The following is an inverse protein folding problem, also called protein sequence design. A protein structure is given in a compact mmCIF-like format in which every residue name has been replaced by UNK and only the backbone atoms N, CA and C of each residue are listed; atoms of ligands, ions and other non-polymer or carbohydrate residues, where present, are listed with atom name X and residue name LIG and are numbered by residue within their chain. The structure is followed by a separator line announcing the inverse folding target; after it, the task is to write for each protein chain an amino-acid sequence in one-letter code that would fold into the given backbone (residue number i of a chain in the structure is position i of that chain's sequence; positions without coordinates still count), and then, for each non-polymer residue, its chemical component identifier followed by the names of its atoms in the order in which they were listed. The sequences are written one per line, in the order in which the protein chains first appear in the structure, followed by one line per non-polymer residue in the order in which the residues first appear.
data_IF_989048848924
#
_entry.id   IF_989048848924
#
_cell.length_a   1.000
_cell.length_b   1.000
_cell.length_c   1.000
_cell.angle_alpha   90.00
_cell.angle_beta   90.00
_cell.angle_gamma   90.00
#
_symmetry.space_group_name_H-M   'P 1'
#
loop_
_entity.id
_entity.type
_entity.pdbx_description
1 polymer ?
#
# COMPACT_ATOMS: atom_id res chain seq x y z
N UNK A 1 -6.72 38.18 -86.52
CA UNK A 1 -8.11 37.25 -86.16
C UNK A 1 -8.28 38.07 -84.36
N UNK A 2 -9.74 38.37 -84.56
CA UNK A 2 -9.92 38.49 -83.01
C UNK A 2 -10.42 37.03 -82.25
N UNK A 3 -9.92 36.80 -81.06
CA UNK A 3 -9.77 35.30 -80.61
C UNK A 3 -11.32 35.04 -80.03
N UNK A 4 -12.11 34.81 -80.52
CA UNK A 4 -13.49 34.61 -80.18
C UNK A 4 -13.20 33.57 -78.94
N UNK A 5 -13.98 33.48 -78.30
CA UNK A 5 -13.80 32.88 -76.28
C UNK A 5 -12.06 33.66 -75.77
N UNK A 6 -12.46 34.86 -75.35
CA UNK A 6 -11.27 35.52 -74.35
C UNK A 6 -12.11 34.88 -72.78
N UNK A 7 -13.32 35.46 -73.00
CA UNK A 7 -14.12 35.24 -71.58
C UNK A 7 -14.47 33.88 -71.19
N UNK A 8 -14.68 32.92 -71.84
CA UNK A 8 -14.42 31.24 -71.35
C UNK A 8 -13.21 31.17 -70.85
N UNK A 9 -12.38 31.58 -71.88
CA UNK A 9 -10.58 31.13 -71.19
C UNK A 9 -9.91 31.78 -69.79
N UNK A 10 -10.59 33.05 -69.82
CA UNK A 10 -10.60 33.60 -68.35
C UNK A 10 -11.19 32.88 -67.38
N UNK A 11 -12.54 32.06 -67.95
CA UNK A 11 -13.44 31.37 -66.41
C UNK A 11 -12.62 30.48 -66.36
N UNK A 12 -11.91 29.58 -66.92
CA UNK A 12 -11.64 28.23 -66.88
C UNK A 12 -10.42 28.54 -65.97
N UNK A 13 -9.39 29.47 -66.58
CA UNK A 13 -8.05 29.91 -65.78
C UNK A 13 -8.50 30.12 -64.44
N UNK A 14 -9.38 30.78 -64.14
CA UNK A 14 -9.68 31.16 -62.76
C UNK A 14 -10.12 30.32 -62.23
N UNK A 15 -10.86 29.06 -62.64
CA UNK A 15 -11.30 28.11 -62.31
C UNK A 15 -10.37 27.12 -61.77
N UNK A 16 -9.69 27.24 -62.45
CA UNK A 16 -8.13 25.95 -62.76
C UNK A 16 -7.36 26.76 -61.48
N UNK A 17 -6.91 28.28 -61.15
CA UNK A 17 -6.55 29.10 -59.90
C UNK A 17 -7.19 28.71 -58.96
N UNK A 18 -8.44 28.94 -58.59
CA UNK A 18 -9.24 28.10 -57.47
C UNK A 18 -8.81 27.03 -57.25
N UNK A 19 -9.04 25.83 -58.20
CA UNK A 19 -8.82 24.52 -57.72
C UNK A 19 -7.48 24.01 -57.30
N UNK A 20 -6.28 24.91 -58.27
CA UNK A 20 -4.61 24.56 -58.16
C UNK A 20 -4.54 25.71 -55.75
N UNK A 21 -5.15 26.19 -56.22
CA UNK A 21 -4.96 27.03 -54.33
C UNK A 21 -5.93 26.31 -53.25
N UNK A 22 -7.08 25.26 -53.68
CA UNK A 22 -7.61 24.59 -52.82
C UNK A 22 -6.68 22.80 -52.74
N UNK A 23 -6.11 23.01 -53.66
CA UNK A 23 -5.58 21.54 -53.57
C UNK A 23 -4.38 21.92 -52.67
N UNK A 24 -3.50 22.74 -53.01
CA UNK A 24 -2.39 23.38 -51.71
C UNK A 24 -2.68 23.18 -50.68
N UNK A 25 -4.04 24.22 -50.45
CA UNK A 25 -4.69 24.30 -49.03
C UNK A 25 -4.66 23.25 -48.60
N UNK A 26 -5.30 22.42 -48.91
CA UNK A 26 -5.27 20.84 -48.35
C UNK A 26 -4.23 19.99 -48.32
N UNK A 27 -2.95 19.80 -49.62
CA UNK A 27 -1.83 19.64 -49.12
C UNK A 27 -1.10 20.10 -47.74
N UNK A 28 -1.27 21.65 -47.13
CA UNK A 28 -0.42 22.17 -46.29
C UNK A 28 -1.08 21.76 -45.24
N UNK A 29 -2.58 21.78 -45.21
CA UNK A 29 -3.24 21.08 -43.76
C UNK A 29 -2.86 19.78 -43.65
N UNK A 30 -3.02 18.85 -44.53
CA UNK A 30 -2.48 17.68 -44.39
C UNK A 30 -0.62 17.39 -43.89
N UNK A 31 -0.41 18.48 -44.19
CA UNK A 31 1.39 18.10 -43.59
C UNK A 31 1.59 18.99 -42.49
N UNK A 32 0.87 19.62 -41.93
CA UNK A 32 0.39 20.52 -40.56
C UNK A 32 -0.31 19.03 -39.43
N UNK A 33 -0.91 19.08 -40.10
CA UNK A 33 -1.53 17.78 -39.06
C UNK A 33 -0.84 16.68 -39.19
N UNK A 34 -0.03 15.94 -40.16
CA UNK A 34 1.14 15.11 -40.18
C UNK A 34 2.49 15.58 -39.27
N UNK A 35 2.36 16.81 -39.04
CA UNK A 35 3.63 17.17 -38.20
C UNK A 35 2.99 17.53 -36.84
N UNK A 36 2.46 17.97 -36.36
CA UNK A 36 1.82 18.75 -35.54
C UNK A 36 1.11 17.37 -34.09
N UNK A 37 0.77 16.06 -34.53
CA UNK A 37 -0.19 15.05 -34.28
C UNK A 37 1.06 14.08 -33.46
N UNK A 38 2.01 13.85 -34.15
CA UNK A 38 2.89 13.27 -33.76
C UNK A 38 3.86 13.51 -32.21
N UNK A 39 4.01 15.48 -31.97
CA UNK A 39 4.65 16.14 -31.02
C UNK A 39 3.37 15.97 -30.01
N UNK A 40 2.17 16.23 -29.94
CA UNK A 40 1.57 16.02 -29.03
C UNK A 40 0.96 14.29 -28.59
N UNK A 41 1.19 13.75 -29.83
CA UNK A 41 1.20 12.39 -29.23
C UNK A 41 2.55 11.86 -28.10
N UNK A 42 3.74 12.31 -28.73
CA UNK A 42 4.77 12.48 -28.03
C UNK A 42 4.75 12.49 -26.33
N UNK A 43 4.21 14.00 -26.69
CA UNK A 43 3.98 14.81 -25.02
C UNK A 43 3.27 14.60 -23.88
N UNK A 44 1.60 13.80 -24.40
CA UNK A 44 1.24 13.05 -23.78
C UNK A 44 1.79 11.53 -23.15
N UNK A 45 2.68 11.17 -24.68
CA UNK A 45 3.21 9.45 -23.73
C UNK A 45 4.48 9.70 -23.07
N UNK A 46 4.76 10.93 -23.15
CA UNK A 46 5.91 11.45 -21.93
C UNK A 46 5.14 11.85 -20.71
N UNK A 47 4.38 12.18 -20.54
CA UNK A 47 3.77 12.79 -19.47
C UNK A 47 2.84 11.43 -18.17
N UNK A 48 2.34 10.58 -19.53
CA UNK A 48 2.17 9.59 -19.05
C UNK A 48 2.92 8.86 -18.62
N UNK A 49 4.77 8.47 -19.04
CA UNK A 49 5.17 7.57 -18.64
C UNK A 49 5.78 8.22 -17.63
N UNK A 50 5.90 9.49 -16.85
CA UNK A 50 6.13 9.84 -15.91
C UNK A 50 5.02 9.86 -14.83
N UNK A 51 3.72 9.51 -15.30
CA UNK A 51 2.81 9.36 -13.92
C UNK A 51 3.47 7.77 -13.71
N UNK A 52 3.75 7.04 -14.68
CA UNK A 52 3.76 5.52 -14.25
C UNK A 52 4.92 5.25 -13.57
N UNK A 53 5.72 6.09 -13.91
CA UNK A 53 7.08 5.84 -13.10
C UNK A 53 7.01 6.43 -11.59
N UNK A 54 6.37 7.62 -11.36
CA UNK A 54 6.17 8.13 -9.98
C UNK A 54 5.15 6.83 -9.53
N UNK A 55 4.63 6.04 -9.96
CA UNK A 55 3.37 5.46 -9.24
C UNK A 55 4.28 4.02 -8.80
N UNK A 56 4.91 3.65 -10.08
CA UNK A 56 6.28 2.69 -9.76
C UNK A 56 7.27 2.51 -8.39
N UNK A 57 7.96 4.02 -8.46
CA UNK A 57 8.47 4.40 -7.43
C UNK A 57 8.23 4.79 -6.38
N UNK A 58 6.49 5.01 -6.10
CA UNK A 58 5.31 5.33 -4.96
C UNK A 58 6.03 3.99 -4.69
N UNK A 59 5.24 2.93 -5.04
CA UNK A 59 5.09 1.60 -4.82
C UNK A 59 5.96 1.06 -4.30
N UNK A 60 7.52 1.32 -4.98
CA UNK A 60 8.25 0.43 -4.30
C UNK A 60 8.84 1.00 -2.74
N UNK A 61 8.68 2.15 -2.83
CA UNK A 61 9.15 2.85 -1.52
C UNK A 61 7.91 2.35 -0.22
N UNK A 62 6.86 2.44 -1.10
CA UNK A 62 5.54 1.91 0.29
C UNK A 62 6.17 0.35 0.35
N UNK A 63 6.04 -0.49 -0.14
CA UNK A 63 6.31 -1.91 0.05
C UNK A 63 7.94 -2.22 0.85
N UNK A 64 8.86 -1.03 0.53
CA UNK A 64 10.19 -1.21 1.74
C UNK A 64 9.54 -0.64 3.17
N UNK A 65 9.05 0.40 3.23
CA UNK A 65 8.09 0.98 4.00
C UNK A 65 7.43 -0.38 4.77
N UNK A 66 6.45 -0.87 4.49
CA UNK A 66 6.08 -2.10 4.77
C UNK A 66 6.83 -3.45 5.44
N UNK A 67 8.19 -3.89 4.33
CA UNK A 67 8.87 -4.78 4.76
C UNK A 67 9.43 -4.91 6.09
N UNK A 68 9.95 -3.55 6.40
CA UNK A 68 10.25 -3.46 7.75
C UNK A 68 9.19 -3.26 8.93
N UNK A 69 8.00 -2.55 8.64
CA UNK A 69 6.76 -3.25 9.51
C UNK A 69 6.78 -4.67 10.00
N UNK A 70 7.04 -5.61 8.40
CA UNK A 70 6.80 -6.98 9.01
C UNK A 70 7.51 -7.37 9.66
N UNK A 71 9.14 -6.98 9.53
CA UNK A 71 10.07 -7.54 10.63
C UNK A 71 10.00 -6.87 11.99
N UNK A 72 9.40 -5.37 12.29
CA UNK A 72 8.93 -5.08 13.34
C UNK A 72 8.19 -5.86 13.90
N UNK A 73 6.81 -6.68 13.68
CA UNK A 73 5.86 -7.57 13.71
C UNK A 73 6.64 -8.70 14.01
N UNK A 74 7.49 -9.11 13.53
CA UNK A 74 8.06 -10.92 13.77
C UNK A 74 9.11 -10.48 14.76
N UNK A 75 9.41 -9.64 15.27
CA UNK A 75 10.21 -8.85 16.29
C UNK A 75 9.33 -9.24 18.03
N UNK A 76 8.02 -8.84 17.62
CA UNK A 76 7.23 -9.44 18.76
C UNK A 76 6.92 -10.49 19.58
N UNK A 77 7.00 -11.68 18.56
CA UNK A 77 7.65 -12.68 19.06
C UNK A 77 8.29 -13.42 19.75
N UNK A 78 9.66 -12.60 19.42
CA UNK A 78 10.87 -12.62 20.37
C UNK A 78 11.21 -12.10 21.37
N UNK A 79 10.40 -10.84 22.12
CA UNK A 79 10.55 -10.23 23.10
C UNK A 79 9.65 -10.33 24.30
N UNK A 80 10.21 -11.16 25.20
CA UNK A 80 10.00 -11.40 26.60
C UNK A 80 8.68 -10.40 27.55
N UNK A 81 10.16 -9.14 27.11
CA UNK A 81 9.39 -7.88 28.03
C UNK A 81 9.52 -6.78 27.27
N UNK A 82 8.72 -5.64 27.12
CA UNK A 82 8.82 -4.23 26.98
C UNK A 82 8.53 -4.78 25.04
N UNK A 83 7.52 -5.84 24.83
CA UNK A 83 6.80 -5.66 23.37
C UNK A 83 5.59 -4.36 23.72
N UNK A 84 5.31 -3.63 24.39
CA UNK A 84 4.41 -2.31 24.59
C UNK A 84 5.16 -1.33 23.35
N UNK A 85 6.51 -1.18 23.53
CA UNK A 85 7.54 -0.30 23.46
C UNK A 85 7.27 0.02 21.48
N UNK A 86 7.70 -1.78 21.02
CA UNK A 86 7.85 -2.10 19.88
C UNK A 86 6.11 -2.11 19.28
N UNK A 87 5.18 -2.36 19.94
CA UNK A 87 3.61 -2.11 19.40
C UNK A 87 3.59 -0.67 18.89
N UNK A 88 3.92 0.22 20.31
CA UNK A 88 4.17 1.57 19.82
C UNK A 88 4.55 2.08 18.65
N UNK A 89 6.05 1.63 18.46
CA UNK A 89 6.57 2.02 17.49
C UNK A 89 6.45 1.60 15.75
N UNK A 90 5.24 0.71 15.68
CA UNK A 90 4.67 -0.52 14.81
C UNK A 90 3.47 0.34 13.98
N UNK A 91 2.42 1.25 15.31
CA UNK A 91 1.58 2.00 15.11
C UNK A 91 2.14 3.33 14.44
N UNK A 92 3.31 3.69 15.34
CA UNK A 92 3.65 5.29 14.75
C UNK A 92 3.88 4.78 12.93
N UNK A 93 4.45 4.10 12.83
CA UNK A 93 5.30 3.32 11.50
C UNK A 93 3.76 3.22 10.55
N UNK A 94 3.01 2.84 10.82
CA UNK A 94 1.68 2.48 10.10
C UNK A 94 0.83 3.70 10.13
N UNK A 95 0.72 4.60 11.27
CA UNK A 95 0.54 6.32 11.11
C UNK A 95 1.01 7.46 9.81
N UNK A 96 2.71 7.06 10.10
CA UNK A 96 3.42 8.00 8.61
C UNK A 96 3.35 7.35 7.52
N UNK A 97 3.27 5.81 7.40
CA UNK A 97 2.82 5.42 5.81
C UNK A 97 1.45 6.13 5.51
N UNK A 98 0.44 5.71 6.00
CA UNK A 98 -1.39 5.94 6.02
C UNK A 98 -0.67 7.78 5.64
N UNK A 99 -0.19 8.82 6.47
CA UNK A 99 -0.01 10.22 6.03
C UNK A 99 0.64 10.58 4.53
N UNK A 100 1.98 9.50 4.29
CA UNK A 100 2.71 9.94 3.55
C UNK A 100 2.02 9.10 1.91
N UNK A 101 0.92 8.89 1.75
CA UNK A 101 -0.28 8.24 0.82
C UNK A 101 -1.05 9.21 0.15
N UNK A 102 -0.01 9.93 -1.10
CA UNK A 102 -0.74 10.47 -2.04
C UNK A 102 -2.37 11.06 -1.99
N UNK A 103 -3.29 11.97 -1.50
CA UNK A 103 -4.13 12.28 -1.86
C UNK A 103 -4.99 11.91 -3.46
N UNK A 104 -4.41 12.64 -4.22
CA UNK A 104 -4.67 13.08 -5.28
C UNK A 104 -3.93 12.54 -6.44
N UNK A 105 -2.83 11.62 -6.38
CA UNK A 105 -2.33 11.29 -7.42
C UNK A 105 -2.49 9.53 -7.92
N UNK A 106 -2.70 8.73 -6.97
CA UNK A 106 -3.00 6.90 -7.00
C UNK A 106 -4.23 7.01 -7.16
N UNK A 107 -4.94 6.09 -8.30
CA UNK A 107 -5.84 5.46 -8.73
C UNK A 107 -6.18 4.61 -7.54
N UNK A 108 -5.22 3.96 -6.85
CA UNK A 108 -5.41 3.17 -5.66
C UNK A 108 -5.30 2.97 -4.39
N UNK A 109 -5.81 4.30 -4.14
CA UNK A 109 -5.60 4.21 -2.60
C UNK A 109 -6.02 3.11 -1.35
N UNK A 110 -7.21 2.80 -2.62
CA UNK A 110 -8.17 1.89 -1.45
C UNK A 110 -7.05 0.87 -1.00
N UNK A 111 -5.94 0.38 -2.24
CA UNK A 111 -5.31 -1.05 -1.81
C UNK A 111 -4.17 -0.85 -0.53
N UNK A 112 -3.20 0.72 -0.89
CA UNK A 112 -2.47 1.02 0.36
C UNK A 112 -3.24 0.78 1.50
N UNK A 113 -4.61 1.65 1.28
CA UNK A 113 -4.91 1.72 3.04
C UNK A 113 -5.82 0.15 3.41
N UNK A 114 -5.94 -0.71 2.73
CA UNK A 114 -6.01 -2.22 2.95
C UNK A 114 -4.52 -3.14 3.05
N UNK A 115 -3.76 -2.85 2.97
CA UNK A 115 -2.51 -2.93 2.90
C UNK A 115 -2.03 -2.70 4.77
N UNK A 116 -2.51 -1.91 4.99
CA UNK A 116 -1.78 -0.74 6.13
C UNK A 116 -3.07 -1.63 7.16
N UNK A 117 -3.83 -1.45 7.04
CA UNK A 117 -5.12 -2.67 7.97
C UNK A 117 -5.07 -3.82 7.97
N UNK A 118 -4.58 -4.44 6.72
CA UNK A 118 -3.75 -6.08 7.56
C UNK A 118 -3.04 -6.14 8.04
N UNK A 119 -1.95 -5.12 8.00
CA UNK A 119 -0.77 -4.77 8.60
C UNK A 119 -1.21 -4.90 9.88
N UNK A 120 -1.88 -3.79 10.29
CA UNK A 120 -2.41 -3.44 11.67
C UNK A 120 -3.19 -4.96 12.82
N UNK A 121 -3.67 -5.31 11.59
CA UNK A 121 -4.58 -6.90 11.85
C UNK A 121 -3.71 -7.83 12.44
N UNK A 122 -2.92 -7.76 11.88
CA UNK A 122 -1.78 -8.87 11.84
C UNK A 122 -0.71 -8.18 13.35
N UNK A 123 -0.40 -7.38 13.18
CA UNK A 123 -0.38 -6.78 14.89
C UNK A 123 -1.30 -7.29 16.22
N UNK A 124 -1.92 -6.50 16.40
CA UNK A 124 -3.33 -6.77 16.89
C UNK A 124 -3.45 -7.89 17.59
N UNK A 125 -3.33 -9.14 16.10
CA UNK A 125 -3.31 -10.95 16.07
C UNK A 125 -2.16 -11.48 16.85
N UNK A 126 -0.71 -10.40 17.06
CA UNK A 126 0.25 -11.31 17.43
C UNK A 126 0.02 -10.55 19.12
N UNK A 127 -0.01 -9.33 19.39
CA UNK A 127 -0.41 -9.06 20.34
C UNK A 127 -1.42 -9.99 21.26
N UNK A 128 -1.98 -10.32 20.78
CA UNK A 128 -3.39 -11.02 21.46
C UNK A 128 -2.94 -12.26 21.75
N UNK A 129 -2.13 -12.64 20.68
CA UNK A 129 -1.49 -14.24 21.04
C UNK A 129 -0.65 -14.51 22.27
N UNK A 130 0.63 -13.58 22.17
CA UNK A 130 1.21 -13.14 23.41
C UNK A 130 1.24 -12.59 24.89
N UNK A 131 -0.26 -12.22 24.61
CA UNK A 131 -1.13 -11.66 26.12
C UNK A 131 -1.55 -13.14 26.56
N UNK A 132 -2.37 -14.29 25.71
CA UNK A 132 -2.40 -15.50 25.74
C UNK A 132 -1.95 -16.19 26.37
N UNK A 133 -0.69 -16.31 25.44
CA UNK A 133 0.65 -16.95 25.90
C UNK A 133 1.11 -16.41 27.52
N UNK A 134 1.59 -15.28 27.53
CA UNK A 134 1.30 -14.81 29.01
C UNK A 134 0.55 -15.52 30.05
N UNK A 135 -0.85 -15.33 29.87
CA UNK A 135 -1.96 -15.91 30.98
C UNK A 135 -1.43 -17.05 30.74
N UNK A 136 -1.45 -18.49 30.21
CA UNK A 136 -1.67 -19.35 30.31
C UNK A 136 0.13 -19.93 30.93
N UNK A 137 1.04 -19.03 31.03
CA UNK A 137 2.21 -19.21 31.65
C UNK A 137 1.88 -18.89 33.32
N UNK A 138 1.07 -17.68 33.47
CA UNK A 138 0.78 -17.76 34.96
C UNK A 138 -0.20 -18.63 35.52
N UNK A 139 -1.37 -19.18 34.53
CA UNK A 139 -1.97 -20.22 34.62
C UNK A 139 -1.27 -21.21 35.06
N UNK A 140 -0.51 -22.13 34.55
CA UNK A 140 0.58 -22.69 34.94
C UNK A 140 1.32 -23.06 36.17
N UNK A 141 1.69 -21.55 36.48
CA UNK A 141 2.70 -21.24 37.91
C UNK A 141 1.65 -21.47 38.88
N UNK A 142 0.42 -20.52 38.64
CA UNK A 142 -0.64 -21.06 39.79
C UNK A 142 -0.52 -22.18 40.45
N UNK A 143 -1.02 -23.20 39.13
CA UNK A 143 -1.55 -24.80 39.57
C UNK A 143 -0.52 -25.74 40.01
N UNK A 144 0.77 -25.42 39.46
CA UNK A 144 1.76 -25.49 40.14
C UNK A 144 1.70 -25.10 41.91
N UNK A 145 1.71 -23.66 42.67
CA UNK A 145 1.67 -23.64 43.13
C UNK A 145 0.91 -24.28 44.15
N UNK A 146 -0.95 -24.34 43.41
CA UNK A 146 -1.92 -24.94 44.18
C UNK A 146 -1.39 -26.36 44.33
N UNK A 147 -1.15 -27.36 43.67
CA UNK A 147 -0.52 -28.63 43.76
C UNK A 147 0.70 -28.66 45.13
N UNK A 148 1.45 -27.68 45.66
CA UNK A 148 2.17 -27.92 46.53
C UNK A 148 1.09 -27.49 47.47
N UNK A 149 0.21 -26.44 47.82
CA UNK A 149 0.25 -26.13 48.92
C UNK A 149 -0.71 -27.39 49.41
N UNK A 150 -1.78 -28.18 48.20
CA UNK A 150 -2.23 -29.02 48.50
C UNK A 150 -1.41 -30.52 49.38
N UNK A 151 -0.30 -31.11 48.76
CA UNK A 151 -0.15 -31.38 49.22
C UNK A 151 0.69 -31.06 50.64
N UNK A 152 1.28 -29.84 50.97
CA UNK A 152 1.73 -29.39 52.47
C UNK A 152 0.54 -29.77 53.04
N UNK A 153 -0.76 -29.15 53.08
CA UNK A 153 -1.79 -29.48 53.51
C UNK A 153 -2.07 -30.46 54.12
N UNK A 154 -1.85 -32.03 53.44
CA UNK A 154 -2.29 -33.35 53.49
C UNK A 154 -0.76 -33.85 54.65
N UNK A 155 0.29 -33.18 54.52
CA UNK A 155 1.53 -33.79 55.10
C UNK A 155 0.91 -32.86 56.96
N UNK A 156 0.58 -31.51 56.87
CA UNK A 156 0.26 -31.03 58.14
C UNK A 156 -1.03 -31.72 58.57
N UNK A 157 -2.13 -32.48 58.17
CA UNK A 157 -2.88 -33.10 58.77
C UNK A 157 -2.24 -34.35 59.06
N UNK A 158 -1.88 -35.17 58.17
CA UNK A 158 -0.75 -36.42 59.21
C UNK A 158 -0.17 -35.93 60.04
N UNK A 159 0.48 -34.77 60.31
CA UNK A 159 1.42 -35.12 61.53
C UNK A 159 0.44 -34.46 62.60
N UNK A 160 -0.83 -33.55 62.33
CA UNK A 160 -1.73 -33.14 63.37
C UNK A 160 -2.40 -34.53 63.86
N UNK A 161 -2.94 -35.51 62.90
CA UNK A 161 -3.59 -36.56 63.39
C UNK A 161 -2.56 -37.72 64.68
N UNK A 162 -1.19 -37.67 64.22
CA UNK A 162 0.09 -38.10 64.92
C UNK A 162 -0.11 -37.93 65.86
N UNK A 163 0.08 -36.32 66.03
CA UNK A 163 -0.02 -35.93 67.59
C UNK A 163 -0.94 -35.72 68.24
N UNK A 164 -2.64 -36.12 68.03
CA UNK A 164 -3.56 -36.42 68.35
C UNK A 164 -3.93 -37.96 69.00
N UNK A 165 -3.19 -38.55 68.21
CA UNK A 165 -3.15 -40.17 68.78
C UNK A 165 -1.92 -40.37 69.85
N UNK A 166 -0.52 -39.53 69.31
CA UNK A 166 0.17 -39.59 70.97
C UNK A 166 -0.41 -39.07 72.00
N UNK A 167 -1.15 -37.93 72.10
CA UNK A 167 -1.76 -37.30 73.20
C UNK A 167 -2.82 -38.15 74.03
N UNK A 168 -3.31 -39.08 73.50
CA UNK A 168 -4.32 -40.43 74.10
C UNK A 168 -4.13 -41.16 74.17
#
# INVERSE_FOLDING_TARGET
MEILNKKERVSSFLLFLLMFVVTIGIIFVAVFFSYKLPWKENEILRAENKKIQFEFQYQKKFMQELEKIDVLIDSLDKVDEGYFFLEQSINAELINIKSDIPKDSLEDNGMYENLILTYKKLMDSKRDLKQVENAKNEIDDLNEKLRDYENDIKQLERALELSRRLNN
#
